data_IF_797638969373
#
_entry.id   IF_797638969373
#
_cell.length_a   1.000
_cell.length_b   1.000
_cell.length_c   1.000
_cell.angle_alpha   90.00
_cell.angle_beta   90.00
_cell.angle_gamma   90.00
#
_symmetry.space_group_name_H-M   'P 1'
#
loop_
_entity.id
_entity.type
_entity.pdbx_description
1 polymer ?
#
# COMPACT_ATOMS: atom_id res chain seq x y z
N UNK A 1 -6.14 8.78 9.36
CA UNK A 1 -5.74 8.33 8.01
C UNK A 1 -4.04 8.60 8.02
N UNK A 2 -2.88 7.70 7.74
CA UNK A 2 -1.54 8.35 7.83
C UNK A 2 -1.07 9.09 7.48
N UNK A 3 -1.47 9.56 6.05
CA UNK A 3 -1.40 11.15 5.87
C UNK A 3 -1.49 12.15 6.19
N UNK A 4 -2.89 12.40 6.36
CA UNK A 4 -3.34 13.45 6.45
C UNK A 4 -3.98 13.98 7.90
N UNK A 5 -3.81 12.89 9.24
CA UNK A 5 -4.12 12.76 10.24
C UNK A 5 -5.49 12.73 10.91
N UNK A 6 -6.95 12.81 9.68
CA UNK A 6 -7.25 13.10 10.03
C UNK A 6 -8.26 11.45 10.33
N UNK A 7 -9.23 11.50 11.45
CA UNK A 7 -10.12 10.93 11.80
C UNK A 7 -10.98 9.73 11.05
N UNK A 8 -11.32 8.64 10.72
CA UNK A 8 -11.90 7.96 9.87
C UNK A 8 -12.39 6.74 10.02
N UNK A 9 -13.93 6.17 10.22
CA UNK A 9 -13.65 5.10 10.74
C UNK A 9 -13.11 3.56 9.91
N UNK A 10 -13.13 2.98 10.59
CA UNK A 10 -12.31 1.63 10.06
C UNK A 10 -12.78 0.98 8.90
N UNK A 11 -13.87 0.86 8.37
CA UNK A 11 -14.56 0.27 7.73
C UNK A 11 -14.69 1.33 6.73
N UNK A 12 -14.48 2.69 6.71
CA UNK A 12 -14.32 3.48 5.24
C UNK A 12 -12.52 3.74 5.20
N UNK A 13 -11.71 3.46 5.90
CA UNK A 13 -10.52 3.67 5.46
C UNK A 13 -10.20 2.65 4.42
N UNK A 14 -9.15 3.15 3.94
CA UNK A 14 -8.45 2.00 2.96
C UNK A 14 -6.87 1.66 3.39
N UNK A 15 -7.15 0.99 3.53
CA UNK A 15 -6.38 -0.66 4.17
C UNK A 15 -5.30 -0.66 3.07
N UNK A 16 -3.51 -0.40 2.69
CA UNK A 16 -2.81 -0.51 2.22
C UNK A 16 -1.77 -1.85 2.86
N UNK A 17 -1.51 -2.86 2.11
CA UNK A 17 -0.69 -3.76 2.82
C UNK A 17 0.41 -3.64 1.58
N UNK A 18 1.63 -3.11 2.02
CA UNK A 18 2.85 -3.50 0.79
C UNK A 18 3.99 -4.08 2.42
N UNK A 19 4.87 -4.72 1.33
CA UNK A 19 6.52 -5.22 2.10
C UNK A 19 7.09 -4.05 1.60
N UNK A 20 8.06 -3.97 3.05
CA UNK A 20 9.03 -2.52 3.28
C UNK A 20 10.25 -3.63 2.89
N UNK A 21 10.87 -3.35 1.61
CA UNK A 21 12.16 -3.34 1.51
C UNK A 21 13.11 -2.09 2.33
N UNK A 22 14.31 -2.35 3.22
CA UNK A 22 14.79 -1.88 3.94
C UNK A 22 16.09 -1.57 3.32
N UNK A 23 16.34 -2.23 2.44
CA UNK A 23 17.37 -1.73 0.75
C UNK A 23 16.76 -1.72 -0.16
N UNK A 24 17.63 -0.96 -1.45
CA UNK A 24 17.58 -0.91 -2.34
C UNK A 24 16.86 -2.43 -3.32
N UNK A 25 16.49 -2.97 -3.91
CA UNK A 25 16.29 -4.25 -4.70
C UNK A 25 17.19 -4.86 -4.96
N UNK A 26 18.24 -4.15 -6.09
CA UNK A 26 19.29 -4.87 -6.57
C UNK A 26 20.67 -4.96 -5.28
N UNK A 27 20.74 -4.22 -4.74
CA UNK A 27 21.80 -4.48 -3.20
C UNK A 27 21.18 -5.24 -2.61
N UNK A 28 19.82 -5.73 -2.53
CA UNK A 28 19.34 -6.62 -1.08
C UNK A 28 19.35 -7.91 -2.21
N UNK A 29 19.48 -8.21 -3.56
CA UNK A 29 20.05 -8.97 -4.44
C UNK A 29 21.06 -9.97 -3.79
N UNK A 30 22.49 -8.92 -4.20
CA UNK A 30 23.40 -8.90 -4.09
C UNK A 30 24.39 -9.63 -2.71
N UNK A 31 23.55 -8.81 -1.40
CA UNK A 31 23.35 -8.87 0.01
C UNK A 31 22.88 -10.56 0.25
N UNK A 32 21.63 -10.56 -0.38
CA UNK A 32 22.04 -11.92 -0.08
C UNK A 32 22.22 -13.59 -0.98
N UNK A 33 22.72 -12.85 -2.01
CA UNK A 33 23.80 -13.63 -2.47
C UNK A 33 24.94 -13.95 -1.72
N UNK A 34 25.59 -13.02 -1.38
CA UNK A 34 26.55 -12.98 -0.05
C UNK A 34 26.01 -13.56 1.59
N UNK A 35 25.01 -14.31 1.29
CA UNK A 35 24.50 -14.69 2.57
C UNK A 35 23.53 -13.58 3.86
N UNK A 36 23.44 -12.29 3.32
CA UNK A 36 23.12 -11.65 4.30
C UNK A 36 21.46 -11.70 4.44
N UNK A 37 21.05 -12.32 5.77
CA UNK A 37 19.71 -12.42 6.01
C UNK A 37 18.65 -10.91 6.12
N UNK A 38 17.84 -10.25 5.33
CA UNK A 38 17.26 -9.37 5.25
C UNK A 38 16.00 -9.53 5.43
N UNK A 39 15.00 -9.43 6.37
CA UNK A 39 14.08 -9.66 6.86
C UNK A 39 13.12 -7.71 5.61
N UNK A 40 11.64 -8.46 5.48
CA UNK A 40 10.89 -7.70 4.51
C UNK A 40 9.66 -7.46 5.25
N UNK A 41 9.46 -6.97 5.98
CA UNK A 41 8.44 -6.40 7.05
C UNK A 41 7.31 -5.95 6.53
N UNK A 42 5.60 -6.58 6.83
CA UNK A 42 4.70 -6.30 5.84
C UNK A 42 4.19 -5.09 6.61
N UNK A 43 4.25 -3.68 5.89
CA UNK A 43 3.53 -2.55 6.94
C UNK A 43 2.28 -2.25 6.22
N UNK A 44 1.32 -1.52 7.20
CA UNK A 44 -0.09 -1.88 6.89
C UNK A 44 -0.04 -0.08 7.17
N UNK A 45 -1.02 0.55 6.04
CA UNK A 45 -1.08 2.08 6.02
C UNK A 45 -2.81 1.74 5.99
N UNK A 46 -3.21 3.20 6.21
CA UNK A 46 -4.74 3.13 6.58
C UNK A 46 -4.80 4.86 5.70
N UNK A 47 -5.16 5.09 4.81
CA UNK A 47 -5.77 5.90 4.02
C UNK A 47 -7.06 6.05 4.23
N UNK A 48 -7.70 7.77 3.89
CA UNK A 48 -8.72 8.46 4.09
C UNK A 48 -9.06 8.51 2.80
N UNK A 49 -10.33 8.29 2.05
CA UNK A 49 -10.97 8.33 0.55
C UNK A 49 -9.67 9.62 -0.10
N UNK A 50 -10.00 10.81 0.10
CA UNK A 50 -9.46 11.80 -0.32
C UNK A 50 -7.77 11.43 -0.68
N UNK A 51 -7.12 11.68 0.51
CA UNK A 51 -5.54 10.78 0.08
C UNK A 51 -5.13 9.42 -0.58
N UNK A 52 -6.36 8.59 -0.30
CA UNK A 52 -6.08 7.36 -1.41
C UNK A 52 -6.31 7.57 -2.67
N UNK A 53 -7.33 8.97 -3.40
CA UNK A 53 -7.65 9.30 -4.57
C UNK A 53 -6.22 10.23 -4.67
N UNK A 54 -6.04 11.05 -4.51
CA UNK A 54 -4.81 12.18 -4.73
C UNK A 54 -3.63 10.80 -4.45
N UNK A 55 -3.27 10.09 -4.02
CA UNK A 55 -2.01 9.35 -4.08
C UNK A 55 -2.10 8.32 -5.08
N UNK A 56 -3.35 8.38 -5.65
CA UNK A 56 -3.64 7.38 -6.99
C UNK A 56 -3.73 5.51 -6.67
N UNK A 57 -3.54 5.40 -4.93
CA UNK A 57 -4.28 4.18 -4.39
C UNK A 57 -5.36 3.89 -4.91
N UNK A 58 -6.67 4.63 -5.10
CA UNK A 58 -7.88 4.11 -5.72
C UNK A 58 -7.97 4.97 -7.26
N UNK A 59 -8.40 4.35 -8.14
CA UNK A 59 -8.80 4.95 -9.42
C UNK A 59 -10.60 5.21 -9.29
N UNK A 60 -10.70 6.23 -9.86
CA UNK A 60 -12.13 6.18 -10.36
C UNK A 60 -12.42 5.84 -11.54
N UNK A 61 -13.62 4.81 -11.26
CA UNK A 61 -14.43 3.76 -11.98
C UNK A 61 -15.59 4.29 -12.47
N UNK A 62 -15.75 3.76 -14.13
CA UNK A 62 -17.05 4.14 -14.71
C UNK A 62 -18.01 3.32 -13.67
N UNK A 63 -19.46 3.41 -14.15
CA UNK A 63 -20.91 3.18 -13.38
C UNK A 63 -20.66 1.71 -12.72
N UNK A 64 -20.58 1.04 -14.19
CA UNK A 64 -20.48 -0.29 -14.05
C UNK A 64 -19.57 -1.29 -13.43
N UNK A 65 -18.30 -0.42 -13.28
CA UNK A 65 -17.03 -1.27 -12.83
C UNK A 65 -17.24 -0.83 -11.34
N UNK A 66 -17.94 0.20 -10.81
CA UNK A 66 -17.88 0.30 -9.37
C UNK A 66 -18.42 -1.11 -8.51
N UNK A 67 -19.04 -1.60 -9.18
CA UNK A 67 -19.69 -2.79 -7.93
C UNK A 67 -18.78 -3.55 -8.24
N UNK A 68 -17.50 -3.92 -9.04
CA UNK A 68 -16.90 -4.74 -9.26
C UNK A 68 -16.10 -5.19 -8.21
N UNK A 69 -15.91 -6.32 -7.28
CA UNK A 69 -14.96 -6.19 -6.75
C UNK A 69 -13.98 -7.05 -6.69
N UNK A 70 -12.74 -6.41 -7.02
CA UNK A 70 -11.44 -7.22 -6.95
C UNK A 70 -10.29 -6.39 -6.53
N UNK A 71 -8.67 -7.08 -6.59
CA UNK A 71 -7.73 -6.45 -5.65
C UNK A 71 -7.78 -5.39 -6.69
N UNK A 72 -6.98 -4.24 -6.03
CA UNK A 72 -6.98 -2.72 -7.07
C UNK A 72 -5.23 -3.29 -7.11
N UNK A 73 -4.86 -3.95 -8.75
CA UNK A 73 -3.65 -3.81 -8.62
C UNK A 73 -4.41 -3.93 -10.50
#
# INVERSE_FOLDING_TARGET
CTNCGQTVPKDKAKKVTSRLNLVEHTLAKELRAQGAYIASPTVLKWYCISCAIHFKILKIRSADNRRKRGKLR
#
